data_IF_221557104709
#
_entry.id   IF_221557104709
#
_cell.length_a   1.000
_cell.length_b   1.000
_cell.length_c   1.000
_cell.angle_alpha   90.00
_cell.angle_beta   90.00
_cell.angle_gamma   90.00
#
_symmetry.space_group_name_H-M   'P 1'
#
loop_
_entity.id
_entity.type
_entity.pdbx_description
1 polymer ?
#
# COMPACT_ATOMS: atom_id res chain seq x y z
N UNK A 1 -5.62 20.75 -4.75
CA UNK A 1 -5.74 19.10 -4.49
C UNK A 1 -6.12 18.61 -3.69
N UNK A 2 -7.20 17.71 -3.77
CA UNK A 2 -7.75 16.65 -3.14
C UNK A 2 -7.06 16.24 -1.83
N UNK A 3 -7.51 15.97 -0.61
CA UNK A 3 -6.65 14.74 0.30
C UNK A 3 -5.97 14.08 -0.16
N UNK A 4 -6.57 13.02 -1.20
CA UNK A 4 -5.73 11.92 -1.82
C UNK A 4 -4.33 12.37 -2.79
N UNK A 5 -4.60 13.52 -3.29
CA UNK A 5 -3.28 13.94 -4.34
C UNK A 5 -2.36 13.94 -2.70
N UNK A 6 -1.96 15.02 -2.02
CA UNK A 6 -1.74 14.83 -0.46
C UNK A 6 -0.95 13.90 -0.49
N UNK A 7 -1.37 12.91 -0.03
CA UNK A 7 -1.14 11.28 -0.12
C UNK A 7 -0.46 10.86 -0.76
N UNK A 8 -0.57 11.18 -2.13
CA UNK A 8 0.23 10.10 -2.85
C UNK A 8 1.65 11.11 -3.17
N UNK A 9 1.64 12.29 -3.47
CA UNK A 9 2.72 13.33 -2.67
C UNK A 9 3.47 13.26 -1.83
N UNK A 10 2.90 12.87 -0.54
CA UNK A 10 3.67 12.16 0.83
C UNK A 10 4.30 11.10 -0.07
N UNK A 11 3.69 10.21 -0.67
CA UNK A 11 3.99 8.89 -0.31
C UNK A 11 5.64 8.27 -1.38
N UNK A 12 5.29 9.65 -2.36
CA UNK A 12 6.26 9.72 -3.40
C UNK A 12 7.45 9.94 -2.74
N UNK A 13 7.45 10.88 -1.62
CA UNK A 13 8.26 11.32 -1.04
C UNK A 13 9.20 10.28 -0.30
N UNK A 14 8.58 8.44 -0.48
CA UNK A 14 8.90 7.81 0.95
C UNK A 14 9.10 8.21 2.09
N UNK A 15 8.36 8.26 3.35
CA UNK A 15 8.28 9.15 4.62
C UNK A 15 8.64 7.99 5.06
N UNK A 16 9.52 8.15 6.19
CA UNK A 16 9.45 7.24 7.21
C UNK A 16 8.54 6.48 8.21
N UNK A 17 8.04 7.77 8.50
CA UNK A 17 6.71 7.61 9.21
C UNK A 17 4.97 7.13 8.72
N UNK A 18 5.60 6.59 7.35
CA UNK A 18 4.21 6.58 6.57
C UNK A 18 3.35 5.18 7.27
N UNK A 19 1.90 5.52 7.68
CA UNK A 19 1.51 4.80 8.16
C UNK A 19 0.30 3.29 7.70
N UNK A 20 0.43 2.05 8.22
CA UNK A 20 -0.29 1.22 7.48
C UNK A 20 -1.76 1.92 7.19
N UNK A 21 -2.48 2.47 7.74
CA UNK A 21 -4.01 3.55 7.13
C UNK A 21 -3.82 4.55 6.46
N UNK A 22 -2.62 5.13 6.59
CA UNK A 22 -2.23 6.05 5.33
C UNK A 22 -2.00 4.92 3.89
N UNK A 23 -1.22 3.54 3.98
CA UNK A 23 -0.93 2.46 3.09
C UNK A 23 -2.42 1.82 2.60
N UNK A 24 -3.81 1.84 3.41
CA UNK A 24 -4.44 1.27 2.69
C UNK A 24 -5.58 1.99 2.01
N UNK A 25 -5.19 3.95 2.52
CA UNK A 25 -6.11 4.64 1.89
C UNK A 25 -5.33 5.07 0.21
N UNK A 26 -3.82 4.60 0.70
CA UNK A 26 -3.54 4.91 -1.33
C UNK A 26 -3.63 3.71 -1.78
N UNK A 27 -3.61 2.40 -1.19
CA UNK A 27 -4.29 1.16 -1.98
C UNK A 27 -5.54 1.31 -2.88
N UNK A 28 -6.65 1.98 -1.57
CA UNK A 28 -7.83 2.10 -2.52
C UNK A 28 -8.30 2.93 -3.40
N UNK A 29 -6.90 4.18 -3.09
CA UNK A 29 -7.00 4.79 -4.51
C UNK A 29 -6.97 4.42 -5.60
N UNK A 30 -5.71 3.26 -5.63
CA UNK A 30 -5.35 2.87 -6.88
C UNK A 30 -6.35 1.60 -7.07
N UNK A 31 -7.10 1.48 -6.53
CA UNK A 31 -8.46 0.38 -7.10
C UNK A 31 -8.15 -0.68 -6.47
N UNK A 32 -7.04 -0.72 -5.43
CA UNK A 32 -7.06 -2.24 -4.69
C UNK A 32 -7.65 -2.45 -3.42
N UNK A 33 -7.85 -3.43 -3.47
CA UNK A 33 -9.07 -3.86 -2.00
C UNK A 33 -8.33 -5.10 -1.43
N UNK A 34 -8.67 -5.23 -0.22
CA UNK A 34 -8.32 -6.53 0.34
C UNK A 34 -8.51 -7.88 -0.41
N UNK A 35 -7.91 -8.86 -0.65
CA UNK A 35 -8.09 -9.96 -0.83
C UNK A 35 -7.12 -10.92 -0.42
N UNK A 36 -8.33 -11.45 0.86
CA UNK A 36 -8.43 -12.62 1.92
C UNK A 36 -9.26 -14.00 1.61
N UNK A 37 -7.94 -14.93 1.44
CA UNK A 37 -8.91 -16.12 1.07
C UNK A 37 -9.02 -17.08 2.59
N UNK A 38 -9.53 -16.84 3.48
CA UNK A 38 -9.57 -17.29 4.70
C UNK A 38 -8.63 -17.70 5.73
N UNK A 39 -8.94 -17.88 7.03
CA UNK A 39 -8.14 -17.83 8.16
C UNK A 39 -6.99 -18.20 7.85
N UNK A 40 -5.76 -17.41 8.11
CA UNK A 40 -4.43 -17.89 8.31
C UNK A 40 -3.72 -16.52 7.80
N UNK A 41 -4.15 -15.43 8.05
CA UNK A 41 -3.28 -13.91 7.26
C UNK A 41 -2.86 -13.16 8.52
N UNK A 42 -1.45 -13.93 9.07
CA UNK A 42 -0.89 -13.15 10.16
C UNK A 42 -0.24 -11.74 10.23
N UNK A 43 1.05 -11.70 10.46
CA UNK A 43 1.28 -9.78 9.59
C UNK A 43 1.41 -10.04 8.29
N UNK A 44 0.87 -10.94 7.32
CA UNK A 44 0.79 -10.68 6.08
C UNK A 44 -0.64 -10.39 5.53
N UNK A 45 -0.61 -9.50 4.10
CA UNK A 45 -1.97 -9.18 4.17
C UNK A 45 -2.41 -9.29 2.41
N UNK A 46 -2.48 -9.64 1.53
CA UNK A 46 -2.63 -9.81 -0.08
C UNK A 46 -3.83 -8.76 -0.13
N UNK A 47 -3.58 -7.67 -1.38
CA UNK A 47 -4.20 -6.71 -1.81
C UNK A 47 -4.07 -7.05 -3.61
N UNK A 48 -5.33 -6.82 -3.69
CA UNK A 48 -5.77 -7.41 -5.67
C UNK A 48 -6.39 -5.88 -6.24
N UNK A 49 -5.91 -5.23 -7.04
CA UNK A 49 -6.47 -4.32 -8.20
C UNK A 49 -7.26 -4.87 -9.06
N UNK A 50 -8.88 -5.24 -8.20
CA UNK A 50 -10.09 -5.26 -9.29
C UNK A 50 -10.00 -4.39 -10.98
N UNK A 51 -9.17 -3.68 -11.39
CA UNK A 51 -9.52 -3.37 -12.63
C UNK A 51 -8.25 -3.83 -13.50
N UNK A 52 -6.81 -3.96 -13.11
CA UNK A 52 -5.82 -4.60 -13.32
C UNK A 52 -5.85 -6.23 -13.43
N UNK A 53 -6.28 -6.63 -12.73
CA UNK A 53 -5.63 -7.97 -10.86
C UNK A 53 -4.46 -8.28 -10.57
N UNK A 54 -3.66 -7.12 -10.78
CA UNK A 54 -2.67 -6.96 -10.27
C UNK A 54 -2.77 -7.43 -8.75
N UNK A 55 -1.56 -8.36 -7.92
CA UNK A 55 -1.77 -8.50 -6.36
C UNK A 55 -0.49 -7.69 -5.87
N UNK A 56 -0.38 -7.34 -5.17
CA UNK A 56 0.61 -7.23 -3.96
C UNK A 56 0.77 -7.89 -2.56
N UNK A 57 1.41 -8.41 -1.73
CA UNK A 57 1.34 -8.77 -0.69
C UNK A 57 2.45 -8.03 0.09
N UNK A 58 1.43 -7.23 1.49
CA UNK A 58 1.51 -6.34 2.42
C UNK A 58 1.97 -7.22 4.11
N UNK A 59 3.23 -6.39 4.57
CA UNK A 59 3.34 -6.96 5.94
C UNK A 59 2.89 -5.81 7.02
N UNK A 60 1.82 -5.94 7.85
CA UNK A 60 1.02 -4.98 8.84
C UNK A 60 2.79 -5.11 9.64
N UNK A 61 2.63 -3.55 10.28
CA UNK A 61 3.45 -3.73 11.04
C UNK A 61 3.04 -4.02 12.69
N UNK A 62 4.08 -4.28 13.28
CA UNK A 62 3.49 -5.37 14.48
C UNK A 62 5.02 -4.81 15.26
N UNK A 63 5.33 -3.98 16.55
CA UNK A 63 4.26 -3.67 17.56
C UNK A 63 4.41 -2.37 16.45
N UNK A 64 2.91 -1.73 16.61
CA UNK A 64 2.77 0.03 16.04
C UNK A 64 2.33 -0.12 15.00
N UNK A 65 1.85 1.09 14.09
CA UNK A 65 1.71 1.36 12.87
C UNK A 65 2.05 2.20 11.75
N UNK A 66 3.45 1.72 11.97
CA UNK A 66 4.31 2.70 10.84
C UNK A 66 4.82 1.15 10.02
N UNK A 67 5.12 1.88 8.92
CA UNK A 67 5.35 0.01 7.83
C UNK A 67 6.64 0.40 7.58
N UNK A 68 7.34 -0.52 7.57
CA UNK A 68 8.96 -0.82 7.65
C UNK A 68 8.94 -0.25 6.14
N UNK A 69 10.45 0.50 6.76
CA UNK A 69 10.44 0.98 5.03
C UNK A 69 11.04 0.51 4.19
N UNK A 70 11.36 -0.66 3.73
CA UNK A 70 11.60 -1.69 2.93
C UNK A 70 10.16 -2.05 2.35
N UNK A 71 9.45 -2.26 2.90
CA UNK A 71 7.67 -2.24 2.54
C UNK A 71 7.03 -1.03 1.60
N UNK A 72 7.43 0.07 2.40
CA UNK A 72 7.43 1.48 1.50
C UNK A 72 8.05 1.46 0.40
N UNK A 73 9.29 1.41 0.37
CA UNK A 73 10.15 0.94 -1.04
C UNK A 73 9.57 0.00 -1.82
N UNK A 74 9.25 -1.42 -1.66
CA UNK A 74 8.03 -2.42 -2.22
C UNK A 74 6.83 -1.48 -3.05
N UNK A 75 5.79 -1.28 -2.14
CA UNK A 75 4.95 -0.57 -2.90
C UNK A 75 5.06 0.78 -3.53
N UNK A 76 6.00 1.52 -3.08
CA UNK A 76 6.54 2.78 -4.32
C UNK A 76 6.86 1.42 -5.48
N UNK A 77 7.84 0.85 -5.72
CA UNK A 77 8.52 0.20 -6.68
C UNK A 77 6.76 -0.51 -7.25
N UNK A 78 6.47 -1.31 -6.64
CA UNK A 78 4.88 -1.94 -7.44
C UNK A 78 3.86 -0.74 -8.24
N UNK A 79 3.46 0.21 -7.71
CA UNK A 79 3.04 1.17 -7.80
C UNK A 79 3.20 1.98 -9.41
N UNK A 80 5.21 2.09 -9.43
CA UNK A 80 5.81 2.48 -10.35
C UNK A 80 5.41 1.97 -11.63
N UNK A 81 5.77 0.45 -11.25
CA UNK A 81 5.40 -0.20 -12.54
C UNK A 81 4.04 -0.45 -13.14
N UNK A 82 3.45 -0.58 -12.03
CA UNK A 82 2.02 -1.04 -12.71
C UNK A 82 1.63 0.91 -13.36
N UNK A 83 2.51 1.97 -13.31
CA UNK A 83 1.76 2.76 -14.24
C UNK A 83 1.57 4.00 -13.26
N UNK A 84 1.09 3.26 -12.08
CA UNK A 84 0.18 4.26 -11.27
C UNK A 84 0.80 5.28 -10.55
N UNK A 85 2.09 5.71 -10.52
CA UNK A 85 2.97 6.92 -9.68
C UNK A 85 3.90 6.92 -11.16
N UNK A 86 4.36 8.01 -11.00
CA UNK A 86 5.79 8.43 -11.57
C UNK A 86 6.89 9.09 -10.87
#
# INVERSE_FOLDING_TARGET
MGSKDKLVERFKKRPKDFTYEETLSLLAHFGYQEHTKGSTSGSRVRFKNETTGAYIDIHRPHPGSIMKEWMVKTIYQHLKNNGLIK
#
